data_IF_283626800365
#
_entry.id   IF_283626800365
#
_cell.length_a   1.000
_cell.length_b   1.000
_cell.length_c   1.000
_cell.angle_alpha   90.00
_cell.angle_beta   90.00
_cell.angle_gamma   90.00
#
_symmetry.space_group_name_H-M   'P 1'
#
loop_
_entity.id
_entity.type
_entity.pdbx_description
1 polymer ?
#
# COMPACT_ATOMS: atom_id res chain seq x y z
N UNK A 1 4.70 25.58 5.28
CA UNK A 1 5.00 23.76 5.83
C UNK A 1 3.77 23.65 6.89
N UNK A 2 3.58 22.83 5.97
CA UNK A 2 2.53 22.20 6.89
C UNK A 2 3.38 21.29 8.11
N UNK A 3 2.43 21.58 9.53
CA UNK A 3 3.04 20.95 10.77
C UNK A 3 1.75 19.88 11.23
N UNK A 4 2.44 18.74 10.91
CA UNK A 4 1.65 17.50 11.40
C UNK A 4 2.59 16.74 12.93
N UNK A 5 2.05 16.17 13.97
CA UNK A 5 2.19 15.50 14.95
C UNK A 5 1.18 14.55 15.00
N UNK A 6 2.18 12.98 15.11
CA UNK A 6 1.21 11.86 15.14
C UNK A 6 1.94 11.13 16.11
N UNK A 7 1.01 10.42 17.38
CA UNK A 7 1.72 9.50 17.92
C UNK A 7 0.67 8.12 17.37
N UNK A 8 1.34 6.86 17.49
CA UNK A 8 0.92 5.74 17.18
C UNK A 8 1.60 4.56 18.06
N UNK A 9 0.62 4.08 18.25
CA UNK A 9 0.60 2.69 19.72
C UNK A 9 0.20 1.51 18.71
N UNK A 10 1.08 0.20 18.84
CA UNK A 10 0.48 -0.83 18.11
C UNK A 10 1.13 -2.27 19.05
N UNK A 11 -0.29 -2.86 19.74
CA UNK A 11 -0.20 -4.43 20.08
C UNK A 11 0.04 -5.34 19.37
N UNK A 12 1.53 -6.21 19.93
CA UNK A 12 1.38 -7.82 19.19
C UNK A 12 0.90 -8.65 19.80
N UNK A 13 0.97 -9.54 18.98
CA UNK A 13 -0.47 -10.24 18.92
C UNK A 13 -0.51 -11.77 20.16
N UNK A 14 -1.67 -12.58 20.62
CA UNK A 14 -1.57 -13.35 21.54
C UNK A 14 -1.48 -14.59 20.35
N UNK A 15 -0.53 -15.26 21.04
CA UNK A 15 -0.30 -16.89 20.22
C UNK A 15 -0.79 -17.69 20.38
N UNK A 16 -1.49 -18.43 19.32
CA UNK A 16 -2.13 -19.87 19.00
C UNK A 16 -1.41 -21.19 20.00
N UNK A 17 -2.03 -22.08 20.52
CA UNK A 17 -1.44 -23.35 21.27
C UNK A 17 -0.77 -23.72 20.01
N UNK A 18 0.19 -24.16 20.56
CA UNK A 18 1.33 -25.36 19.73
C UNK A 18 0.66 -26.67 19.60
N UNK A 19 0.38 -27.29 18.11
CA UNK A 19 0.22 -28.33 18.04
C UNK A 19 -1.43 -28.25 17.02
N UNK A 20 -2.11 -26.94 17.17
CA UNK A 20 -2.95 -27.53 16.09
C UNK A 20 -2.66 -26.61 14.64
N UNK A 21 -3.71 -26.49 13.65
CA UNK A 21 -2.96 -26.47 12.34
C UNK A 21 -3.62 -24.89 12.35
N UNK A 22 -3.89 -24.58 13.12
CA UNK A 22 -4.62 -22.48 13.03
C UNK A 22 -3.48 -21.69 14.05
N UNK A 23 -3.19 -20.95 13.53
CA UNK A 23 -2.80 -19.47 14.05
C UNK A 23 -3.65 -18.67 14.00
N UNK A 24 -3.86 -17.51 14.95
CA UNK A 24 -4.91 -16.44 15.42
C UNK A 24 -4.05 -15.45 16.03
N UNK A 25 -3.64 -14.50 15.29
CA UNK A 25 -3.11 -13.62 15.87
C UNK A 25 -4.24 -11.93 15.76
N UNK A 26 -3.44 -10.99 16.13
CA UNK A 26 -4.71 -9.70 16.49
C UNK A 26 -3.58 -8.92 16.84
N UNK A 27 -3.12 -7.40 15.81
CA UNK A 27 -2.77 -6.60 16.10
C UNK A 27 -3.44 -5.59 15.88
N UNK A 28 -3.65 -4.38 16.93
CA UNK A 28 -4.13 -2.92 17.19
C UNK A 28 -3.75 -1.87 17.01
N UNK A 29 -3.91 -1.22 16.36
CA UNK A 29 -2.93 0.13 16.00
C UNK A 29 -3.74 1.41 16.54
N UNK A 30 -3.44 2.38 17.00
CA UNK A 30 -4.36 3.28 17.93
C UNK A 30 -2.94 4.93 17.58
N UNK A 31 -3.61 5.73 16.92
CA UNK A 31 -2.89 7.37 16.77
C UNK A 31 -3.77 8.07 16.80
N UNK A 32 -3.24 9.22 17.82
CA UNK A 32 -3.16 10.63 17.68
C UNK A 32 -2.58 11.48 16.97
N UNK A 33 -3.56 11.98 16.11
CA UNK A 33 -3.42 12.90 15.33
C UNK A 33 -3.42 14.22 15.94
N UNK A 34 -2.81 15.68 15.10
CA UNK A 34 -2.75 16.57 15.30
C UNK A 34 -2.33 18.28 13.69
N UNK A 35 -3.27 18.08 12.85
CA UNK A 35 -3.34 19.45 12.40
C UNK A 35 -2.78 20.99 13.38
N UNK A 36 -1.14 21.06 13.23
CA UNK A 36 -1.01 22.62 13.86
C UNK A 36 -1.62 23.37 13.29
N UNK A 37 -0.79 23.75 11.78
CA UNK A 37 -1.24 24.94 11.03
C UNK A 37 -1.37 24.34 9.10
N UNK A 38 -2.37 25.32 8.89
CA UNK A 38 -2.10 25.56 7.36
C UNK A 38 -3.23 24.51 7.12
N UNK A 39 -3.48 23.48 5.66
CA UNK A 39 -4.47 23.01 5.61
C UNK A 39 -5.79 23.58 5.29
N UNK A 40 -7.17 22.59 5.65
CA UNK A 40 -8.38 23.11 5.52
C UNK A 40 -8.85 23.45 6.91
N UNK A 41 -7.95 22.91 8.27
CA UNK A 41 -8.68 23.32 9.57
C UNK A 41 -7.81 22.60 10.40
N UNK A 42 -7.10 23.16 11.63
CA UNK A 42 -6.80 23.15 12.12
C UNK A 42 -7.40 22.29 13.50
N UNK A 43 -6.84 21.20 14.25
CA UNK A 43 -7.45 19.96 14.84
C UNK A 43 -6.61 18.55 14.89
N UNK A 44 -7.71 18.44 15.73
CA UNK A 44 -6.99 16.62 15.93
C UNK A 44 -7.95 15.54 15.23
N UNK A 45 -7.27 14.20 15.10
CA UNK A 45 -8.31 13.14 15.20
C UNK A 45 -7.70 11.88 15.96
N UNK A 46 -8.17 11.01 16.33
CA UNK A 46 -8.02 9.64 17.06
C UNK A 46 -8.23 8.81 15.84
N UNK A 47 -7.05 7.95 15.49
CA UNK A 47 -7.52 7.23 14.18
C UNK A 47 -7.32 5.43 14.84
N UNK A 48 -7.81 5.20 14.78
CA UNK A 48 -7.37 3.02 15.20
C UNK A 48 -8.11 2.17 14.21
N UNK A 49 -6.99 0.94 14.53
CA UNK A 49 -7.24 -0.05 13.73
C UNK A 49 -7.07 -1.32 14.27
N UNK A 50 -8.17 -2.62 14.07
CA UNK A 50 -7.81 -3.30 15.14
C UNK A 50 -7.58 -5.03 13.76
N UNK A 51 -6.72 -5.45 13.68
CA UNK A 51 -6.46 -6.32 12.61
C UNK A 51 -6.64 -8.36 13.25
N UNK A 52 -7.11 -8.70 13.02
CA UNK A 52 -7.40 -10.15 12.99
C UNK A 52 -7.11 -11.30 11.88
N UNK A 53 -5.95 -11.48 11.81
CA UNK A 53 -5.19 -12.96 11.34
C UNK A 53 -5.82 -14.12 11.61
N UNK A 54 -5.91 -14.87 10.62
CA UNK A 54 -6.43 -16.21 11.09
C UNK A 54 -5.71 -17.01 10.21
N UNK A 55 -4.60 -17.89 10.16
CA UNK A 55 -3.89 -18.75 9.05
C UNK A 55 -4.41 -20.07 9.28
N UNK A 56 -3.95 -20.66 8.18
CA UNK A 56 -4.60 -22.20 8.16
C UNK A 56 -3.11 -22.82 8.06
N UNK A 57 -2.73 -23.96 8.36
CA UNK A 57 -1.48 -25.10 7.84
C UNK A 57 -1.95 -26.33 6.99
N UNK A 58 -2.25 -26.89 6.12
CA UNK A 58 -3.06 -27.21 4.91
C UNK A 58 -1.90 -28.55 5.43
N UNK A 59 -0.38 -28.49 5.46
CA UNK A 59 0.41 -29.81 5.89
C UNK A 59 0.08 -30.45 6.81
N UNK A 60 -0.40 -30.09 7.99
CA UNK A 60 -0.54 -30.11 9.60
C UNK A 60 -2.11 -30.66 9.40
N UNK A 61 -2.90 -30.21 8.64
CA UNK A 61 -4.75 -30.52 8.77
C UNK A 61 -5.14 -31.08 8.01
N UNK A 62 -4.71 -31.58 6.52
CA UNK A 62 -4.78 -32.86 5.59
C UNK A 62 -3.74 -33.33 5.07
N UNK A 63 -2.27 -33.19 5.51
CA UNK A 63 -1.64 -33.76 4.79
C UNK A 63 -1.00 -33.43 3.71
N UNK A 64 -1.40 -31.91 2.87
CA UNK A 64 -0.93 -31.85 1.54
C UNK A 64 0.23 -30.31 2.13
N UNK A 65 1.37 -30.82 1.96
CA UNK A 65 2.76 -29.98 1.46
C UNK A 65 2.76 -28.59 0.64
N UNK A 66 2.82 -27.56 1.29
CA UNK A 66 2.88 -26.54 0.62
C UNK A 66 1.38 -26.06 0.53
N UNK A 67 0.35 -26.41 0.93
CA UNK A 67 -1.06 -25.76 1.42
C UNK A 67 -1.06 -24.80 2.21
N UNK A 68 -1.46 -23.47 2.45
CA UNK A 68 -2.19 -22.95 3.34
C UNK A 68 -3.15 -21.93 2.66
N UNK A 69 -3.77 -21.07 3.90
CA UNK A 69 -5.42 -20.52 4.11
C UNK A 69 -5.07 -19.07 4.68
N UNK A 70 -5.51 -18.31 4.66
CA UNK A 70 -5.18 -17.39 4.84
C UNK A 70 -6.23 -15.92 5.31
N UNK A 71 -7.17 -15.55 6.17
CA UNK A 71 -7.88 -14.48 6.89
C UNK A 71 -7.58 -13.35 7.50
N UNK A 72 -7.52 -12.49 7.03
CA UNK A 72 -7.59 -11.12 7.67
C UNK A 72 -8.63 -10.68 7.54
N UNK A 73 -9.25 -9.89 9.12
CA UNK A 73 -10.52 -9.51 9.82
C UNK A 73 -10.37 -7.86 10.17
N UNK A 74 -10.39 -6.88 9.42
CA UNK A 74 -10.55 -5.40 9.78
C UNK A 74 -11.30 -4.66 10.25
N UNK A 75 -11.12 -3.92 11.25
CA UNK A 75 -11.90 -2.77 12.14
C UNK A 75 -11.07 -1.56 12.16
N UNK A 76 -11.77 -0.62 11.70
CA UNK A 76 -11.40 0.74 12.16
C UNK A 76 -12.29 1.75 12.38
N UNK A 77 -11.91 2.59 13.55
CA UNK A 77 -13.27 3.94 14.24
C UNK A 77 -13.63 4.40 12.64
N UNK A 78 -13.15 4.73 11.30
CA UNK A 78 -13.17 5.60 10.22
C UNK A 78 -13.08 7.05 10.76
N UNK A 79 -12.30 7.32 11.33
CA UNK A 79 -11.60 9.03 11.53
C UNK A 79 -10.73 9.25 10.28
N UNK A 80 -10.51 10.54 10.20
CA UNK A 80 -9.82 11.15 9.42
C UNK A 80 -9.06 12.04 9.41
N UNK A 81 -7.60 12.31 9.20
CA UNK A 81 -6.75 13.49 9.64
C UNK A 81 -6.68 13.83 8.12
N UNK A 82 -6.88 13.50 7.08
CA UNK A 82 -6.32 13.93 5.94
C UNK A 82 -7.77 14.98 5.50
N UNK A 83 -8.95 14.67 5.64
CA UNK A 83 -10.08 15.79 5.70
C UNK A 83 -9.82 16.86 6.40
N UNK A 84 -8.74 17.02 7.09
CA UNK A 84 -8.68 18.41 8.12
C UNK A 84 -7.21 19.31 7.06
N UNK A 85 -6.05 18.24 6.89
CA UNK A 85 -5.12 18.78 6.13
C UNK A 85 -5.70 19.17 4.47
N UNK A 86 -6.72 18.60 3.93
CA UNK A 86 -6.75 18.26 2.63
C UNK A 86 -5.52 18.22 1.64
N UNK A 87 -4.80 16.73 1.85
CA UNK A 87 -4.09 16.22 1.02
C UNK A 87 -4.50 15.19 0.20
N UNK A 88 -3.87 14.86 -0.88
CA UNK A 88 -3.91 13.54 -1.60
C UNK A 88 -3.27 12.74 -1.42
N UNK A 89 -2.24 12.49 -0.02
CA UNK A 89 -1.66 10.87 0.00
C UNK A 89 -1.92 10.40 0.96
N UNK A 90 -3.19 10.58 1.59
CA UNK A 90 -3.10 9.97 2.99
C UNK A 90 -2.64 10.07 3.66
N UNK A 91 -2.56 10.91 5.43
CA UNK A 91 -1.62 10.81 6.06
C UNK A 91 -1.24 9.98 7.12
N UNK A 92 -2.43 8.82 7.10
CA UNK A 92 -2.34 7.46 8.07
C UNK A 92 -2.65 6.64 7.03
N UNK A 93 -1.79 5.44 7.35
CA UNK A 93 -1.76 4.33 6.43
C UNK A 93 -3.15 2.98 7.06
N UNK A 94 -3.66 3.83 8.40
CA UNK A 94 -4.80 3.20 8.72
C UNK A 94 -6.20 3.86 8.05
N UNK A 95 -5.92 4.88 7.58
CA UNK A 95 -7.37 6.12 7.41
C UNK A 95 -8.08 5.55 6.55
N UNK A 96 -9.83 5.66 6.74
CA UNK A 96 -10.54 5.03 5.65
C UNK A 96 -11.38 5.16 6.46
N UNK A 97 -12.94 4.57 6.21
CA UNK A 97 -14.30 4.61 6.42
C UNK A 97 -14.49 3.95 7.68
N UNK A 98 -15.26 4.03 8.50
CA UNK A 98 -15.62 3.05 9.42
C UNK A 98 -16.60 1.75 8.80
N UNK A 99 -15.37 0.62 9.50
CA UNK A 99 -16.37 -0.53 8.63
C UNK A 99 -15.59 -2.13 9.78
N UNK A 100 -16.27 -2.97 9.66
CA UNK A 100 -15.84 -4.04 9.99
C UNK A 100 -15.76 -4.74 8.83
N UNK A 101 -14.42 -5.31 8.48
CA UNK A 101 -14.60 -6.41 6.99
C UNK A 101 -13.73 -7.12 6.96
N UNK A 102 -13.87 -8.07 6.15
CA UNK A 102 -12.38 -9.07 5.71
C UNK A 102 -12.18 -8.46 4.48
N UNK A 103 -10.78 -8.21 5.11
CA UNK A 103 -9.54 -7.30 4.07
C UNK A 103 -8.74 -8.54 3.31
N UNK A 104 -8.34 -9.81 3.65
CA UNK A 104 -8.03 -11.23 2.76
C UNK A 104 -8.72 -12.26 3.61
N UNK A 105 -9.05 -13.48 2.39
CA UNK A 105 -9.54 -14.43 2.41
C UNK A 105 -8.90 -15.25 1.01
N UNK A 106 -7.78 -15.92 1.45
CA UNK A 106 -7.16 -16.54 0.44
C UNK A 106 -6.41 -17.82 0.75
N UNK A 107 -6.39 -18.67 -0.25
CA UNK A 107 -5.48 -19.84 -0.64
C UNK A 107 -4.47 -19.85 -1.23
N UNK A 108 -3.37 -20.84 -0.51
CA UNK A 108 -1.64 -20.76 -1.46
C UNK A 108 -1.64 -21.94 -1.55
N UNK A 109 -0.78 -22.58 -2.79
CA UNK A 109 0.02 -23.42 -2.91
C UNK A 109 1.00 -23.09 -3.13
N UNK A 110 2.07 -23.74 -2.38
CA UNK A 110 3.67 -23.74 -2.73
C UNK A 110 4.78 -24.90 -2.10
N UNK A 111 4.67 -25.95 -3.29
CA UNK A 111 5.03 -27.39 -2.47
C UNK A 111 5.99 -27.49 -2.24
N UNK A 112 6.84 -27.02 -2.99
CA UNK A 112 8.67 -27.00 -3.22
C UNK A 112 9.59 -25.91 -2.38
N UNK A 113 8.82 -24.46 -2.81
CA UNK A 113 9.73 -23.43 -2.56
C UNK A 113 8.86 -22.34 -2.01
N UNK A 114 8.61 -21.87 -0.65
CA UNK A 114 7.54 -20.61 -0.58
C UNK A 114 7.58 -19.21 -1.99
N UNK A 115 8.74 -19.22 -2.50
CA UNK A 115 9.19 -18.26 -3.53
C UNK A 115 8.41 -18.99 -4.77
N UNK A 116 7.77 -19.92 -5.05
CA UNK A 116 6.77 -20.66 -5.82
C UNK A 116 6.07 -21.00 -5.81
N UNK A 117 4.91 -19.99 -5.71
CA UNK A 117 3.46 -20.49 -5.31
C UNK A 117 2.33 -19.74 -6.11
N UNK A 118 1.60 -20.37 -5.78
CA UNK A 118 0.07 -19.83 -6.59
C UNK A 118 -0.39 -19.49 -5.61
N UNK A 119 -1.45 -18.16 -5.35
CA UNK A 119 -2.67 -17.91 -4.37
C UNK A 119 -3.70 -17.23 -5.05
N UNK A 120 -4.77 -17.39 -4.01
CA UNK A 120 -5.96 -17.08 -5.26
C UNK A 120 -7.20 -16.76 -4.14
N UNK A 121 -7.85 -15.67 -3.91
CA UNK A 121 -8.72 -15.42 -3.14
C UNK A 121 -8.94 -14.04 -3.11
N UNK A 122 -9.49 -13.22 -2.33
CA UNK A 122 -9.35 -11.80 -1.69
C UNK A 122 -8.20 -11.77 -1.45
N UNK A 123 -7.18 -11.04 -2.14
CA UNK A 123 -6.30 -10.15 -1.68
C UNK A 123 -5.76 -8.79 -2.14
N UNK A 124 -4.88 -8.41 -1.16
CA UNK A 124 -4.29 -7.20 -1.03
C UNK A 124 -2.96 -6.98 -2.05
N UNK A 125 -3.27 -6.79 -3.04
CA UNK A 125 -1.69 -6.32 -3.95
C UNK A 125 -0.73 -6.03 -3.09
N UNK A 126 -0.96 -4.52 -2.54
CA UNK A 126 0.19 -4.03 -1.58
C UNK A 126 0.77 -4.62 -0.61
N UNK A 127 0.54 -5.76 -0.26
CA UNK A 127 1.37 -7.28 0.59
C UNK A 127 2.45 -7.68 -0.10
N UNK A 128 2.35 -7.56 -1.28
CA UNK A 128 3.62 -8.34 -2.07
C UNK A 128 4.43 -7.05 -2.98
N UNK A 129 3.24 -5.94 -3.76
CA UNK A 129 3.53 -5.19 -5.01
C UNK A 129 3.93 -4.27 -4.77
N UNK A 130 4.71 -3.27 -4.91
CA UNK A 130 4.95 -2.23 -4.75
C UNK A 130 5.35 -2.26 -3.42
N UNK A 131 6.25 -2.62 -2.76
CA UNK A 131 6.21 -2.88 -1.42
C UNK A 131 7.86 -2.82 -1.18
N UNK A 132 8.03 -2.06 -0.04
CA UNK A 132 9.56 -1.54 0.20
C UNK A 132 9.57 -2.03 1.95
N UNK A 133 10.98 -2.59 2.53
CA UNK A 133 11.04 -2.88 3.44
C UNK A 133 11.51 -1.55 4.44
N UNK A 134 12.71 -0.66 3.89
CA UNK A 134 12.83 0.48 4.41
C UNK A 134 11.38 1.50 4.65
N UNK A 135 10.48 1.28 3.57
CA UNK A 135 9.86 2.39 4.26
C UNK A 135 8.28 2.14 4.90
N UNK A 136 8.66 0.81 5.26
CA UNK A 136 7.67 0.02 6.57
C UNK A 136 7.73 0.65 7.57
N UNK A 137 8.38 1.76 7.97
CA UNK A 137 8.58 2.52 8.90
C UNK A 137 7.46 3.83 9.45
N UNK A 138 7.37 4.20 8.13
CA UNK A 138 6.80 5.53 7.49
C UNK A 138 5.28 5.54 7.86
N UNK A 139 4.65 6.76 8.48
CA UNK A 139 2.89 6.51 8.74
C UNK A 139 1.79 6.71 7.27
N UNK A 140 2.80 7.68 6.64
CA UNK A 140 1.26 8.59 5.80
C UNK A 140 1.74 7.17 4.09
N UNK A 141 0.59 6.79 3.66
CA UNK A 141 0.26 6.12 2.71
C UNK A 141 0.77 6.00 1.65
N UNK A 142 1.62 7.09 1.35
CA UNK A 142 2.40 6.98 -0.02
C UNK A 142 4.13 6.09 0.34
N UNK A 143 4.23 6.32 1.25
CA UNK A 143 5.55 5.33 1.81
C UNK A 143 5.02 3.90 1.36
N UNK A 144 4.18 3.55 2.00
CA UNK A 144 3.71 2.31 1.67
C UNK A 144 3.35 1.56 -0.29
N UNK A 145 2.42 2.64 -1.03
CA UNK A 145 2.24 2.04 -2.20
C UNK A 145 2.36 3.59 -2.88
N UNK A 146 3.03 3.59 -4.15
CA UNK A 146 2.94 4.97 -4.98
C UNK A 146 1.60 5.19 -5.20
N UNK A 147 1.32 7.16 -5.24
CA UNK A 147 0.04 7.08 -5.53
C UNK A 147 -0.25 7.19 -7.15
N UNK A 148 0.92 6.87 -7.33
CA UNK A 148 0.81 6.02 -9.32
C UNK A 148 0.04 4.94 -9.09
N UNK A 149 -0.25 4.28 -8.21
CA UNK A 149 -0.75 2.63 -8.21
C UNK A 149 -1.80 2.69 -7.57
N UNK A 150 -1.64 3.98 -6.11
CA UNK A 150 -3.13 3.59 -5.44
C UNK A 150 -4.07 4.07 -5.57
N UNK A 151 -4.06 5.74 -6.79
CA UNK A 151 -5.22 5.90 -6.76
C UNK A 151 -5.79 5.81 -8.57
N UNK A 152 -5.14 4.35 -8.90
CA UNK A 152 -5.36 4.22 -10.88
C UNK A 152 -6.60 3.54 -10.25
N UNK A 153 -6.85 3.79 -11.93
CA UNK A 153 -8.66 2.83 -11.82
C UNK A 153 -10.23 3.76 -11.43
N UNK A 154 -10.96 3.05 -11.41
CA UNK A 154 -11.90 3.48 -11.11
C UNK A 154 -11.81 3.54 -9.19
N UNK A 155 -11.94 2.92 -8.40
CA UNK A 155 -11.94 2.90 -6.97
C UNK A 155 -10.28 2.36 -6.42
N UNK A 156 -9.23 2.66 -6.90
CA UNK A 156 -7.58 2.01 -6.74
C UNK A 156 -7.76 0.70 -7.25
N UNK A 157 -6.13 -0.08 -7.20
CA UNK A 157 -6.53 -1.42 -7.13
C UNK A 157 -6.78 -2.01 -5.90
N UNK A 158 -6.81 -3.20 -5.90
CA UNK A 158 -6.90 -4.72 -4.75
C UNK A 158 -6.43 -4.19 -3.67
N UNK A 159 -6.34 -2.97 -2.80
CA UNK A 159 -5.38 -2.88 -1.56
C UNK A 159 -6.12 -1.96 -0.62
N UNK A 160 -5.70 -2.34 0.73
CA UNK A 160 -6.60 -1.88 2.05
C UNK A 160 -7.09 -0.41 1.35
N UNK A 161 -8.40 0.02 1.48
CA UNK A 161 -9.12 -0.59 2.42
C UNK A 161 -10.06 -1.33 2.08
N UNK A 162 -9.98 -1.61 0.22
CA UNK A 162 -11.14 -2.28 -0.22
C UNK A 162 -10.24 -2.84 -1.00
N UNK A 163 -10.24 -4.48 -0.79
CA UNK A 163 -9.82 -5.85 -1.78
C UNK A 163 -11.04 -6.18 -2.96
N UNK A 164 -10.66 -7.28 -3.94
CA UNK A 164 -10.86 -7.92 -4.80
C UNK A 164 -10.63 -9.25 -4.81
N UNK A 165 -10.94 -10.02 -5.66
CA UNK A 165 -10.54 -11.49 -5.79
C UNK A 165 -9.54 -11.11 -7.34
N UNK A 166 -8.35 -11.74 -6.32
CA UNK A 166 -6.71 -12.19 -7.20
C UNK A 166 -6.34 -13.68 -7.54
N UNK A 167 -5.89 -13.90 -8.73
CA UNK A 167 -5.22 -15.04 -8.67
C UNK A 167 -3.98 -14.70 -8.97
N UNK A 168 -2.64 -14.40 -8.10
CA UNK A 168 -1.05 -14.32 -7.99
C UNK A 168 -0.25 -15.64 -8.18
N UNK A 169 1.09 -15.33 -8.89
CA UNK A 169 1.64 -16.17 -9.25
C UNK A 169 3.56 -15.79 -9.17
N UNK A 170 4.02 -16.56 -8.25
CA UNK A 170 5.56 -16.19 -7.86
C UNK A 170 6.17 -16.86 -8.55
N UNK A 171 7.47 -16.53 -8.50
CA UNK A 171 8.47 -17.75 -9.42
C UNK A 171 9.76 -17.04 -9.01
N UNK A 172 9.95 -17.91 -8.29
CA UNK A 172 11.89 -17.90 -8.32
C UNK A 172 12.75 -18.27 -9.12
N UNK A 173 13.46 -17.68 -10.27
CA UNK A 173 14.01 -17.87 -11.30
C UNK A 173 15.43 -18.85 -11.60
N UNK A 174 16.19 -18.01 -9.94
CA UNK A 174 17.59 -18.33 -9.41
C UNK A 174 17.57 -17.53 -8.27
N UNK A 175 18.77 -17.82 -7.21
CA UNK A 175 19.28 -17.29 -6.48
C UNK A 175 19.05 -15.56 -6.19
N UNK A 176 18.90 -14.94 -7.45
CA UNK A 176 18.93 -13.43 -7.60
C UNK A 176 17.52 -12.58 -7.95
N UNK A 177 16.80 -13.98 -8.91
CA UNK A 177 15.88 -13.15 -10.03
C UNK A 177 14.29 -13.90 -9.43
N UNK A 178 13.52 -12.87 -9.05
CA UNK A 178 12.20 -13.40 -8.75
C UNK A 178 11.09 -12.50 -9.63
N UNK A 179 10.42 -13.36 -10.52
CA UNK A 179 8.83 -12.68 -11.09
C UNK A 179 7.66 -12.89 -10.84
N UNK A 180 7.02 -11.62 -10.13
CA UNK A 180 5.63 -12.19 -9.77
C UNK A 180 4.91 -11.68 -11.04
N UNK A 181 3.20 -12.13 -10.82
CA UNK A 181 2.27 -11.41 -11.54
C UNK A 181 0.77 -11.32 -10.72
N UNK A 182 0.09 -10.76 -10.82
CA UNK A 182 -1.33 -10.88 -10.33
C UNK A 182 -2.61 -10.81 -11.51
N UNK A 183 -3.81 -11.31 -11.41
CA UNK A 183 -4.68 -10.72 -12.27
C UNK A 183 -6.09 -10.29 -11.49
N UNK A 184 -6.16 -9.45 -11.06
CA UNK A 184 -7.35 -8.91 -10.19
C UNK A 184 -8.70 -8.68 -10.90
N UNK A 185 -9.58 -7.91 -10.09
CA UNK A 185 -11.02 -7.61 -10.83
C UNK A 185 -10.43 -6.33 -10.94
N UNK A 186 -11.05 -5.71 -11.76
CA UNK A 186 -10.69 -3.95 -12.22
C UNK A 186 -11.19 -3.24 -11.48
N UNK A 187 -12.45 -3.24 -10.53
CA UNK A 187 -12.81 -2.17 -9.29
C UNK A 187 -13.15 -3.48 -7.60
N UNK A 188 -12.43 -2.55 -7.07
CA UNK A 188 -12.41 -3.74 -5.93
C UNK A 188 -13.14 -3.23 -4.95
N UNK A 189 -13.93 -4.52 -4.23
CA UNK A 189 -15.47 -4.66 -3.55
C UNK A 189 -16.59 -3.86 -4.30
N UNK A 190 -17.40 -3.18 -3.61
CA UNK A 190 -18.18 -2.16 -4.02
C UNK A 190 -18.13 -1.03 -3.63
N UNK A 191 -17.58 0.17 -4.28
CA UNK A 191 -17.14 1.62 -3.88
C UNK A 191 -18.87 2.18 -3.52
N UNK A 192 -20.00 1.55 -3.75
CA UNK A 192 -21.41 2.26 -3.20
C UNK A 192 -21.37 1.79 -2.54
N UNK A 193 -20.45 0.76 -1.50
CA UNK A 193 -20.99 -0.05 0.24
C UNK A 193 -19.64 0.07 0.44
N UNK A 194 -18.84 0.96 0.99
CA UNK A 194 -17.63 0.54 0.92
C UNK A 194 -17.06 0.19 2.15
N UNK A 195 -18.14 0.20 3.34
CA UNK A 195 -18.25 -0.47 4.75
C UNK A 195 -18.04 -2.25 4.70
N UNK A 196 -18.54 -2.89 3.81
CA UNK A 196 -18.33 -3.48 3.51
C UNK A 196 -17.63 -4.52 2.62
N UNK A 197 -17.36 -5.99 3.00
CA UNK A 197 -17.05 -7.08 2.09
C UNK A 197 -17.77 -7.80 1.29
N UNK A 198 -17.33 -6.68 -0.24
CA UNK A 198 -18.07 -7.30 -1.70
C UNK A 198 -17.33 -8.08 -2.17
N UNK A 199 -17.49 -9.08 -2.79
CA UNK A 199 -17.29 -9.71 -4.30
C UNK A 199 -18.28 -9.40 -5.71
N UNK A 200 -17.97 -8.54 -6.24
CA UNK A 200 -18.81 -7.86 -7.38
C UNK A 200 -17.92 -8.02 -8.51
N UNK A 201 -18.06 -9.82 -9.85
CA UNK A 201 -17.57 -10.29 -10.77
C UNK A 201 -18.54 -9.23 -11.63
N UNK A 202 -17.97 -8.03 -12.29
CA UNK A 202 -18.52 -7.83 -13.20
C UNK A 202 -17.17 -7.54 -15.01
N UNK A 203 -18.05 -8.34 -15.86
CA UNK A 203 -17.22 -8.40 -17.17
C UNK A 203 -16.76 -6.49 -17.51
N UNK A 204 -17.86 -5.21 -17.06
CA UNK A 204 -17.32 -4.02 -17.29
C UNK A 204 -16.74 -3.53 -16.78
N UNK A 205 -16.14 -3.82 -15.72
CA UNK A 205 -15.24 -3.35 -14.33
C UNK A 205 -13.90 -4.15 -14.89
N UNK A 206 -13.87 -5.43 -15.86
CA UNK A 206 -12.91 -6.01 -16.72
C UNK A 206 -11.70 -6.32 -15.18
N UNK A 207 -10.66 -6.46 -15.76
CA UNK A 207 -9.17 -7.02 -14.84
C UNK A 207 -8.23 -5.93 -14.34
N UNK A 208 -7.52 -6.01 -13.28
CA UNK A 208 -5.93 -5.49 -13.52
C UNK A 208 -4.82 -6.29 -13.39
N UNK A 209 -4.34 -6.78 -14.58
CA UNK A 209 -2.78 -7.36 -14.67
C UNK A 209 -1.73 -6.32 -13.71
N UNK A 210 -1.24 -6.94 -12.72
CA UNK A 210 0.30 -6.24 -12.27
C UNK A 210 1.60 -7.34 -12.85
N UNK A 211 2.73 -6.97 -12.99
CA UNK A 211 3.89 -7.90 -12.93
C UNK A 211 5.36 -7.14 -12.39
N UNK A 212 5.79 -7.52 -11.64
CA UNK A 212 6.89 -7.46 -11.66
C UNK A 212 8.16 -8.53 -11.46
N UNK A 213 9.42 -7.67 -11.60
CA UNK A 213 10.56 -8.56 -11.93
C UNK A 213 11.41 -8.14 -10.90
N UNK A 214 12.27 -8.63 -9.95
CA UNK A 214 13.19 -8.12 -9.19
C UNK A 214 14.62 -8.91 -9.09
N UNK A 215 15.30 -8.49 -8.89
CA UNK A 215 16.56 -8.57 -8.86
C UNK A 215 16.75 -8.44 -7.23
N UNK A 216 17.49 -9.89 -6.41
CA UNK A 216 18.27 -9.22 -4.99
C UNK A 216 19.89 -9.41 -5.51
N UNK A 217 20.72 -8.94 -5.25
CA UNK A 217 22.13 -9.00 -4.96
C UNK A 217 22.80 -8.32 -4.33
N UNK A 218 23.33 -8.95 -3.06
CA UNK A 218 24.23 -8.23 -1.64
C UNK A 218 23.65 -7.63 -0.65
N UNK A 219 21.95 -8.10 -0.95
CA UNK A 219 21.33 -7.36 -0.23
C UNK A 219 20.82 -5.89 -0.37
N UNK A 220 21.42 -5.86 -1.79
CA UNK A 220 20.29 -4.53 -2.74
C UNK A 220 19.41 -5.10 -3.77
N UNK A 221 18.17 -4.63 -3.49
CA UNK A 221 16.95 -5.15 -4.08
C UNK A 221 16.43 -3.91 -5.37
N UNK A 222 16.70 -4.38 -6.23
CA UNK A 222 15.71 -4.18 -7.45
C UNK A 222 14.55 -4.38 -8.01
N UNK A 223 13.39 -3.20 -7.99
CA UNK A 223 12.21 -4.10 -8.72
C UNK A 223 11.79 -3.22 -9.59
N UNK A 224 11.37 -3.68 -10.97
CA UNK A 224 10.63 -3.06 -12.05
C UNK A 224 9.23 -3.43 -12.00
N UNK A 225 8.06 -2.81 -11.98
CA UNK A 225 6.61 -3.21 -11.92
C UNK A 225 6.00 -2.30 -12.82
N UNK A 226 4.92 -3.57 -13.77
CA UNK A 226 4.21 -2.47 -14.82
C UNK A 226 2.75 -3.09 -14.25
N UNK A 227 1.94 -2.50 -14.46
CA UNK A 227 0.22 -2.50 -14.83
C UNK A 227 -0.41 -1.94 -15.54
N UNK A 228 -1.91 -2.59 -16.07
CA UNK A 228 -2.74 -2.23 -16.51
C UNK A 228 -3.99 -2.79 -16.48
N UNK A 229 -4.92 -1.89 -16.81
CA UNK A 229 -6.46 -2.34 -16.45
C UNK A 229 -6.60 -3.01 -18.23
N UNK A 230 -7.85 -3.59 -18.35
CA UNK A 230 -8.41 -4.20 -19.28
C UNK A 230 -9.90 -3.86 -20.22
N UNK A 231 -10.07 -2.73 -18.92
CA UNK A 231 -11.87 -2.22 -18.92
C UNK A 231 -11.17 -1.07 -20.07
N UNK A 232 -12.96 -0.19 -20.23
CA UNK A 232 -12.56 1.42 -20.59
C UNK A 232 -12.45 2.33 -19.88
N UNK A 233 -12.24 2.99 -19.62
CA UNK A 233 -11.86 4.49 -18.90
C UNK A 233 -12.42 5.83 -19.58
N UNK A 234 -13.02 6.82 -18.81
CA UNK A 234 -13.05 8.00 -19.25
C UNK A 234 -11.93 9.10 -19.42
N UNK A 235 -11.61 9.54 -20.29
CA UNK A 235 -10.31 10.30 -20.71
C UNK A 235 -10.74 11.75 -20.07
N UNK A 236 -9.42 12.29 -18.83
CA UNK A 236 -9.94 13.34 -17.79
C UNK A 236 -10.39 14.56 -18.58
N UNK A 237 -9.95 14.84 -19.45
CA UNK A 237 -9.63 16.21 -20.41
C UNK A 237 -10.37 15.82 -22.38
N UNK A 238 -10.12 14.53 -22.43
CA UNK A 238 -11.06 14.47 -23.83
C UNK A 238 -12.56 14.31 -23.97
N UNK A 239 -13.17 15.24 -24.92
CA UNK A 239 -14.57 14.71 -24.95
C UNK A 239 -15.00 14.39 -26.55
N UNK A 240 -15.88 13.78 -26.71
CA UNK A 240 -16.86 13.69 -28.23
C UNK A 240 -17.40 14.82 -28.82
N UNK A 241 -17.95 14.98 -29.86
CA UNK A 241 -18.70 16.58 -30.39
C UNK A 241 -20.12 16.43 -29.81
N UNK A 242 -20.51 15.58 -28.93
CA UNK A 242 -21.66 15.82 -28.07
C UNK A 242 -21.03 15.86 -26.48
N UNK A 243 -20.38 16.31 -26.24
CA UNK A 243 -19.60 16.68 -24.96
C UNK A 243 -19.76 15.26 -23.84
N UNK A 244 -19.90 13.66 -24.27
CA UNK A 244 -19.62 12.76 -23.50
C UNK A 244 -18.18 12.71 -23.15
N UNK A 245 -17.35 12.19 -22.36
CA UNK A 245 -16.30 11.97 -22.46
C UNK A 245 -15.55 11.43 -23.22
N UNK A 246 -14.45 10.94 -23.91
CA UNK A 246 -13.98 10.00 -24.85
C UNK A 246 -13.24 9.21 -24.30
N UNK A 247 -14.20 8.20 -24.29
CA UNK A 247 -13.43 6.61 -23.91
C UNK A 247 -12.24 5.91 -24.46
N UNK A 248 -11.40 5.10 -23.57
CA UNK A 248 -10.49 3.99 -24.30
C UNK A 248 -9.64 2.94 -22.97
N UNK A 249 -9.21 1.91 -23.80
CA UNK A 249 -8.50 1.09 -23.29
C UNK A 249 -7.21 1.22 -23.42
N UNK A 250 -6.72 1.96 -22.10
CA UNK A 250 -5.28 1.83 -22.45
C UNK A 250 -4.55 2.46 -20.59
N UNK A 251 -5.24 2.20 -19.86
CA UNK A 251 -4.84 2.36 -17.99
C UNK A 251 -3.72 1.85 -17.99
N UNK A 252 -3.03 2.22 -17.55
CA UNK A 252 -1.18 1.85 -17.33
C UNK A 252 -0.58 2.66 -16.70
N UNK A 253 0.22 1.63 -15.93
CA UNK A 253 1.47 2.78 -15.37
C UNK A 253 2.76 1.73 -15.20
N UNK A 254 3.82 2.16 -14.91
CA UNK A 254 5.38 1.49 -14.96
C UNK A 254 5.94 1.70 -13.48
N UNK A 255 6.05 1.65 -12.07
CA UNK A 255 6.94 1.94 -10.87
C UNK A 255 8.53 1.47 -11.30
N UNK A 256 9.52 1.39 -10.65
CA UNK A 256 10.76 1.04 -10.17
C UNK A 256 11.30 1.10 -9.08
N UNK A 257 11.74 0.51 -8.08
CA UNK A 257 13.11 1.29 -6.71
C UNK A 257 13.72 0.43 -6.57
N UNK A 258 14.92 0.81 -5.55
CA UNK A 258 15.80 0.06 -5.23
C UNK A 258 15.84 0.20 -3.78
N UNK A 259 16.31 -0.83 -2.99
CA UNK A 259 16.13 -0.44 -1.87
C UNK A 259 17.77 -1.12 -1.31
N UNK A 260 18.76 -0.53 -0.47
CA UNK A 260 19.79 -0.63 -0.27
C UNK A 260 19.84 -0.46 1.10
N UNK A 261 21.30 -1.69 1.66
CA UNK A 261 21.87 -1.33 3.21
C UNK A 261 23.18 -0.58 2.86
N UNK A 262 22.77 0.93 3.94
CA UNK A 262 23.71 1.83 3.64
C UNK A 262 25.12 1.47 4.55
N UNK A 263 26.28 2.08 3.85
CA UNK A 263 27.42 1.58 4.71
C UNK A 263 28.59 3.37 4.81
N UNK A 264 29.09 3.14 6.21
CA UNK A 264 30.12 4.50 6.05
C UNK A 264 29.95 5.24 6.94
N UNK A 265 30.03 6.73 6.70
CA UNK A 265 29.65 7.85 7.59
C UNK A 265 28.37 8.06 7.67
N UNK A 266 27.50 7.67 7.07
CA UNK A 266 25.56 8.05 7.31
C UNK A 266 25.10 6.97 7.93
N UNK A 267 25.59 6.11 8.40
CA UNK A 267 25.41 4.72 9.48
C UNK A 267 26.00 5.52 11.07
N UNK A 268 26.89 6.09 10.74
CA UNK A 268 27.89 6.60 12.24
C UNK A 268 27.99 5.32 12.99
N UNK A 269 27.90 3.99 12.21
CA UNK A 269 28.26 2.38 13.30
C UNK A 269 27.17 1.91 13.73
N UNK A 270 25.71 2.24 12.62
CA UNK A 270 24.63 1.36 12.78
C UNK A 270 24.24 1.00 11.49
N UNK A 271 23.23 0.25 11.95
CA UNK A 271 22.67 -0.88 10.71
C UNK A 271 21.69 0.71 10.06
N UNK A 272 21.79 0.50 8.45
CA UNK A 272 20.63 1.58 7.78
C UNK A 272 20.18 1.65 6.76
N UNK A 273 19.33 1.38 6.30
CA UNK A 273 18.62 1.25 4.83
C UNK A 273 18.22 2.16 4.18
N UNK A 274 18.24 3.00 2.37
CA UNK A 274 17.96 3.71 1.88
C UNK A 274 16.65 2.89 0.61
N UNK A 275 15.96 3.50 0.55
CA UNK A 275 14.78 3.07 -0.57
C UNK A 275 14.54 4.45 -1.77
N UNK A 276 14.68 4.53 -3.02
CA UNK A 276 14.24 5.22 -4.01
C UNK A 276 13.44 4.55 -4.51
N UNK A 277 11.96 5.13 -5.07
CA UNK A 277 11.20 4.55 -5.96
C UNK A 277 10.33 5.86 -6.71
N UNK A 278 10.40 5.49 -7.82
CA UNK A 278 9.80 6.38 -8.52
C UNK A 278 8.63 5.58 -9.75
N UNK A 279 7.38 6.23 -10.14
CA UNK A 279 6.50 5.97 -11.22
C UNK A 279 6.00 6.78 -11.92
N UNK A 280 5.39 5.90 -12.94
CA UNK A 280 4.66 6.60 -13.83
C UNK A 280 3.46 6.25 -14.42
N UNK A 281 2.00 6.81 -14.22
CA UNK A 281 0.49 6.22 -14.93
C UNK A 281 0.52 7.25 -16.16
N UNK A 282 -0.78 6.67 -16.52
CA UNK A 282 -1.25 7.55 -18.18
C UNK A 282 -1.74 8.33 -17.48
N UNK A 283 -1.58 10.07 -18.19
CA UNK A 283 -2.57 11.30 -17.31
C UNK A 283 -3.25 11.09 -18.29
N UNK A 284 -4.03 10.27 -19.44
CA UNK A 284 -4.82 10.25 -19.88
C UNK A 284 -5.92 10.31 -18.81
N UNK A 285 -5.85 9.39 -17.73
CA UNK A 285 -7.26 8.67 -17.03
C UNK A 285 -6.63 8.38 -15.15
N UNK A 286 -5.53 9.08 -15.07
CA UNK A 286 -5.15 9.19 -13.66
C UNK A 286 -4.61 11.11 -13.48
N UNK A 287 -4.89 10.92 -11.71
CA UNK A 287 -4.83 12.45 -11.70
C UNK A 287 -2.79 12.41 -11.67
N UNK A 288 -2.68 11.58 -10.49
CA UNK A 288 -0.83 11.86 -10.50
C UNK A 288 -0.12 10.95 -11.62
N UNK A 289 0.72 12.13 -12.46
CA UNK A 289 1.29 11.52 -13.61
C UNK A 289 2.70 10.61 -13.09
N UNK A 290 3.41 11.31 -12.50
CA UNK A 290 5.07 11.13 -11.90
C UNK A 290 4.45 11.28 -10.59
N UNK A 291 5.45 10.23 -10.21
CA UNK A 291 5.83 9.75 -8.42
C UNK A 291 7.30 9.99 -8.53
N UNK A 292 7.64 9.99 -7.11
CA UNK A 292 9.30 9.75 -6.21
C UNK A 292 8.44 9.64 -4.79
N UNK A 293 9.51 8.67 -4.34
CA UNK A 293 9.93 8.51 -3.21
C UNK A 293 11.35 8.54 -2.67
N UNK A 294 11.73 8.67 -1.63
CA UNK A 294 12.86 8.21 -1.28
C UNK A 294 12.75 8.71 0.48
N UNK A 295 13.78 7.39 0.73
CA UNK A 295 13.58 7.32 2.57
C UNK A 295 15.27 6.53 2.84
N UNK A 296 15.48 7.19 4.09
CA UNK A 296 16.65 6.32 4.84
C UNK A 296 16.49 6.75 6.10
N UNK A 297 16.45 4.90 6.72
CA UNK A 297 15.91 4.55 7.92
C UNK A 297 17.40 3.73 8.68
N UNK A 298 17.47 4.43 9.98
CA UNK A 298 18.51 4.04 10.64
C UNK A 298 17.96 3.01 12.13
N UNK A 299 18.62 1.45 12.32
CA UNK A 299 18.47 0.42 13.74
C UNK A 299 19.62 1.30 14.48
N UNK A 300 18.65 0.92 15.65
CA UNK A 300 19.78 1.51 16.99
C UNK A 300 19.50 3.20 17.02
N UNK A 301 18.31 3.71 16.91
CA UNK A 301 17.62 4.97 16.89
C UNK A 301 18.79 6.11 16.96
N UNK A 302 17.83 7.68 17.71
CA UNK A 302 18.62 8.51 18.32
C UNK A 302 19.51 8.57 19.46
N UNK A 303 18.39 7.93 20.44
CA UNK A 303 19.19 7.64 21.60
C UNK A 303 19.72 6.31 22.48
N UNK A 304 20.72 5.52 21.09
CA UNK A 304 21.11 4.68 21.19
C UNK A 304 20.89 3.47 22.05
N UNK A 305 19.33 3.12 22.01
CA UNK A 305 18.49 1.81 22.10
C UNK A 305 18.41 0.84 20.58
N UNK A 306 18.69 -0.43 21.03
CA UNK A 306 19.11 -1.51 19.91
C UNK A 306 17.71 -1.36 18.97
N UNK A 307 16.90 -1.36 19.84
CA UNK A 307 15.43 -1.58 19.73
C UNK A 307 14.62 -0.07 19.03
N UNK A 308 15.28 0.30 18.50
CA UNK A 308 14.55 2.16 18.08
C UNK A 308 14.92 2.36 16.71
N UNK A 309 13.99 2.41 16.15
CA UNK A 309 14.28 2.94 14.34
C UNK A 309 13.87 4.29 14.43
N UNK A 310 14.30 5.11 13.78
CA UNK A 310 14.33 6.35 13.25
C UNK A 310 14.48 6.45 11.62
N UNK A 311 13.58 7.23 11.16
CA UNK A 311 13.61 6.85 9.65
C UNK A 311 12.95 8.86 9.04
N UNK A 312 13.67 8.93 7.73
CA UNK A 312 13.76 10.28 7.05
C UNK A 312 13.03 9.90 5.73
N UNK A 313 11.90 10.03 5.41
CA UNK A 313 11.30 10.37 4.18
C UNK A 313 10.58 11.62 3.50
N UNK A 314 10.83 11.36 2.04
CA UNK A 314 10.38 12.67 1.42
C UNK A 314 9.47 11.63 0.03
N UNK A 315 8.25 11.96 -0.14
CA UNK A 315 7.73 11.75 -1.65
C UNK A 315 6.99 13.25 -2.12
N UNK A 316 7.24 12.97 -3.58
CA UNK A 316 6.81 13.94 -4.13
C UNK A 316 6.13 13.21 -5.78
N UNK A 317 4.06 14.19 -5.60
CA UNK A 317 3.69 13.40 -6.75
C UNK A 317 3.37 14.95 -7.57
N UNK A 318 3.47 14.42 -8.98
CA UNK A 318 2.76 15.78 -10.07
C UNK A 318 1.58 15.34 -10.73
N UNK A 319 0.48 16.12 -10.94
CA UNK A 319 -0.73 16.30 -11.48
C UNK A 319 0.06 16.25 -12.91
N UNK A 320 -1.16 15.29 -13.62
CA UNK A 320 -0.79 15.33 -15.08
C UNK A 320 -1.94 16.51 -15.43
N UNK A 321 -1.19 17.11 -17.21
CA UNK A 321 -1.96 17.92 -17.45
C UNK A 321 -3.61 17.82 -18.06
N UNK A 322 -3.71 16.89 -17.86
CA UNK A 322 -4.88 15.70 -18.38
C UNK A 322 -5.78 16.77 -17.17
N UNK A 323 -5.58 16.31 -15.97
CA UNK A 323 -5.83 16.13 -14.76
C UNK A 323 -6.37 17.52 -14.35
N UNK A 324 -5.20 18.60 -14.53
CA UNK A 324 -5.11 19.91 -14.09
C UNK A 324 -6.08 20.41 -14.89
N UNK A 325 -6.43 20.60 -16.38
CA UNK A 325 -7.25 20.58 -17.10
C UNK A 325 -8.61 20.28 -16.71
N UNK A 326 -9.43 19.26 -16.48
CA UNK A 326 -10.07 18.81 -15.75
C UNK A 326 -10.53 19.55 -14.48
N UNK A 327 -9.90 19.44 -13.72
CA UNK A 327 -9.73 20.22 -12.47
C UNK A 327 -10.50 21.72 -12.46
N UNK A 328 -9.94 22.58 -13.43
CA UNK A 328 -9.80 23.73 -13.73
C UNK A 328 -11.28 24.06 -14.64
N UNK A 329 -11.86 22.73 -15.48
CA UNK A 329 -13.03 23.03 -15.67
C UNK A 329 -14.49 22.29 -15.11
N UNK A 330 -14.31 22.23 -13.65
CA UNK A 330 -15.04 21.42 -13.34
C UNK A 330 -14.92 22.60 -12.03
N UNK A 331 -14.48 23.86 -12.15
CA UNK A 331 -14.15 24.76 -11.17
C UNK A 331 -13.17 24.62 -9.87
N UNK A 332 -12.44 23.54 -9.61
CA UNK A 332 -11.89 22.69 -8.47
C UNK A 332 -10.50 23.02 -9.46
N UNK A 333 -10.02 23.69 -8.96
CA UNK A 333 -8.41 24.16 -9.72
C UNK A 333 -7.83 23.32 -8.91
N UNK A 334 -6.69 21.89 -9.48
CA UNK A 334 -6.05 21.13 -8.81
C UNK A 334 -4.47 22.01 -8.56
N UNK A 335 -3.81 21.62 -7.89
CA UNK A 335 -2.52 22.17 -7.45
C UNK A 335 -1.50 21.39 -8.44
N UNK A 336 -0.20 21.97 -9.05
CA UNK A 336 0.25 20.95 -10.49
C UNK A 336 1.13 19.83 -9.37
N UNK A 337 1.41 20.03 -7.96
CA UNK A 337 2.08 18.73 -7.35
C UNK A 337 1.78 19.08 -5.88
N UNK A 338 2.24 18.06 -5.40
CA UNK A 338 2.07 17.95 -4.23
C UNK A 338 3.06 17.32 -3.48
N UNK A 339 3.62 17.74 -2.29
CA UNK A 339 5.45 16.72 -1.37
C UNK A 339 5.11 17.01 0.06
N UNK A 340 5.18 15.49 0.40
CA UNK A 340 5.29 15.19 1.98
C UNK A 340 6.88 15.25 2.62
N UNK A 341 6.74 15.55 3.44
CA UNK A 341 8.47 15.16 4.47
C UNK A 341 7.72 14.56 5.91
N UNK A 342 8.22 13.11 5.77
CA UNK A 342 7.87 12.40 7.46
C UNK A 342 9.12 12.23 7.73
N UNK A 343 9.29 12.49 9.52
CA UNK A 343 10.29 12.18 10.29
C UNK A 343 9.62 11.60 11.03
N UNK A 344 10.10 9.53 11.44
CA UNK A 344 9.29 8.83 12.13
C UNK A 344 10.23 8.51 12.84
N UNK A 345 9.98 8.33 14.36
CA UNK A 345 10.62 7.77 15.32
C UNK A 345 9.75 6.68 16.06
N UNK A 346 10.37 5.14 16.02
CA UNK A 346 9.72 4.08 16.86
C UNK A 346 10.82 3.66 17.90
N UNK A 347 9.90 2.89 18.61
CA UNK A 347 10.21 2.64 19.69
C UNK A 347 9.50 1.91 20.65
N UNK A 348 9.74 0.24 21.51
CA UNK A 348 8.76 -0.36 22.70
C UNK A 348 8.63 0.87 23.41
N UNK A 349 8.06 0.94 23.91
CA UNK A 349 7.70 1.61 25.60
C UNK A 349 7.14 0.25 26.56
N UNK A 350 6.50 -0.99 25.72
CA UNK A 350 6.67 -1.89 26.66
C UNK A 350 6.62 -3.32 25.70
N UNK A 351 6.94 -4.31 26.51
CA UNK A 351 7.09 -5.85 26.07
C UNK A 351 5.54 -5.52 25.19
N UNK A 352 5.40 -5.89 23.78
CA UNK A 352 4.03 -6.23 23.04
C UNK A 352 3.94 -4.90 22.54
N UNK A 353 4.40 -3.09 22.84
CA UNK A 353 3.87 -2.26 22.77
C UNK A 353 4.76 -1.33 22.01
N UNK A 354 4.13 -0.74 20.75
CA UNK A 354 5.70 0.11 20.34
C UNK A 354 4.87 1.36 19.67
#
# INVERSE_FOLDING_TARGET
MKLLRAAALSLVPVAAEAGTPWDIEADYAGGLWRNLDGGIERGGAYLDSLDVTISWDGERAVGVKGLSAQSLVLWNNGRSISSKVGDSFFLSNIETVEALRVLEAWVQYAPTDPERSLRFGLYDLNTEFDTTDTSAVFLNSTFGIGVDVAQSGVAGPSIFPLTSLGLRGQWRIDEGWRVQAALLEGVPGDPERPKRTTIKLSSDDGVLGVMELERNESGRRWVIGHWRYSAEFDELAATLPDGSPRRSRANAGTYAFVETPLAGAITAGREASAVLRVGRADPRFNGFRDTVHAAIVWQGGLLRREDEVFGVAVAHARNGDQALAAGLAAGDPLRRDETVFELTWKFPVAPRLT
#
